data_IF_214769851143
#
_entry.id   IF_214769851143
#
_cell.length_a   1.000
_cell.length_b   1.000
_cell.length_c   1.000
_cell.angle_alpha   90.00
_cell.angle_beta   90.00
_cell.angle_gamma   90.00
#
_symmetry.space_group_name_H-M   'P 1'
#
loop_
_entity.id
_entity.type
_entity.pdbx_description
1 polymer ?
#
# COMPACT_ATOMS: atom_id res chain seq x y z
N UNK A 1 15.62 15.10 5.48
CA UNK A 1 15.89 14.19 4.03
C UNK A 1 15.05 13.53 3.93
N UNK A 2 14.83 13.41 2.50
CA UNK A 2 14.35 12.28 1.76
C UNK A 2 15.05 10.99 2.00
N UNK A 3 13.95 9.55 2.15
CA UNK A 3 14.92 8.37 2.62
C UNK A 3 15.44 7.89 1.27
N UNK A 4 15.02 8.53 0.27
CA UNK A 4 15.62 8.37 -1.33
C UNK A 4 16.43 8.86 -1.74
N UNK A 5 16.95 10.08 -1.22
CA UNK A 5 18.07 11.07 -1.43
C UNK A 5 19.46 10.43 -2.37
N UNK A 6 19.70 9.19 -1.58
CA UNK A 6 20.86 8.71 -2.47
C UNK A 6 20.74 7.51 -3.14
N UNK A 7 18.97 7.37 -3.48
CA UNK A 7 18.61 6.04 -4.71
C UNK A 7 18.58 6.74 -6.07
N UNK A 8 19.04 5.76 -7.15
CA UNK A 8 18.53 5.98 -8.09
C UNK A 8 16.68 6.38 -9.25
N UNK A 9 16.88 6.66 -10.07
CA UNK A 9 15.25 6.67 -10.58
C UNK A 9 14.83 5.61 -10.90
N UNK A 10 16.06 4.66 -11.40
CA UNK A 10 15.77 3.81 -11.82
C UNK A 10 15.31 2.60 -10.45
N UNK A 11 16.43 2.71 -9.52
CA UNK A 11 16.10 1.95 -8.01
C UNK A 11 14.57 1.95 -7.58
N UNK A 12 14.17 3.48 -7.47
CA UNK A 12 13.04 3.57 -6.83
C UNK A 12 11.86 3.49 -8.30
N UNK A 13 11.70 3.72 -9.19
CA UNK A 13 10.55 3.17 -9.86
C UNK A 13 10.63 1.65 -9.88
N UNK A 14 11.95 0.98 -10.12
CA UNK A 14 12.03 -0.58 -10.02
C UNK A 14 11.27 -1.20 -8.35
N UNK A 15 11.43 -0.16 -7.60
CA UNK A 15 10.81 -0.76 -6.32
C UNK A 15 9.20 -1.07 -6.33
N UNK A 16 8.91 0.13 -6.72
CA UNK A 16 7.47 0.77 -6.54
C UNK A 16 7.00 -1.10 -7.91
N UNK A 17 7.16 -1.30 -8.76
CA UNK A 17 7.07 -1.91 -9.79
C UNK A 17 7.10 -3.45 -8.92
N UNK A 18 7.90 -3.63 -8.06
CA UNK A 18 8.39 -5.04 -7.26
C UNK A 18 7.13 -4.82 -6.10
N UNK A 19 6.30 -3.78 -5.90
CA UNK A 19 5.50 -3.79 -4.59
C UNK A 19 4.65 -4.52 -5.94
N UNK A 20 4.47 -3.99 -6.98
CA UNK A 20 3.05 -4.22 -7.81
C UNK A 20 2.80 -5.59 -7.66
N UNK A 21 4.11 -6.07 -8.24
CA UNK A 21 4.13 -7.94 -8.50
C UNK A 21 3.42 -8.70 -7.96
N UNK A 22 3.98 -8.19 -6.51
CA UNK A 22 3.74 -8.82 -4.90
C UNK A 22 2.46 -8.62 -4.99
N UNK A 23 2.07 -7.39 -4.63
CA UNK A 23 0.33 -7.64 -4.79
C UNK A 23 -0.69 -8.01 -6.04
N UNK A 24 -0.10 -7.56 -7.08
CA UNK A 24 -0.82 -9.32 -8.10
C UNK A 24 -0.47 -10.04 -8.10
N UNK A 25 0.29 -10.71 -7.82
CA UNK A 25 0.68 -12.20 -7.30
C UNK A 25 -0.28 -12.50 -6.20
N UNK A 26 0.02 -12.11 -4.97
CA UNK A 26 -0.72 -12.19 -3.72
C UNK A 26 -2.41 -12.02 -4.05
N UNK A 27 -3.02 -11.51 -4.88
CA UNK A 27 -4.34 -10.96 -5.42
C UNK A 27 -4.70 -12.58 -6.19
N UNK A 28 -3.61 -12.91 -7.29
CA UNK A 28 -3.76 -14.04 -8.30
C UNK A 28 -3.83 -15.42 -7.26
N UNK A 29 -2.54 -15.56 -6.23
CA UNK A 29 -3.13 -16.51 -5.25
C UNK A 29 -4.31 -16.53 -4.30
N UNK A 30 -4.97 -15.99 -4.14
CA UNK A 30 -5.61 -15.63 -3.08
C UNK A 30 -5.42 -15.39 -1.64
N UNK A 31 -3.87 -15.48 -1.67
CA UNK A 31 -3.14 -15.46 -0.55
C UNK A 31 -3.59 -13.92 -0.02
N UNK A 32 -3.23 -13.48 1.40
CA UNK A 32 -3.30 -12.25 1.57
C UNK A 32 -1.88 -12.03 2.77
N UNK A 33 -0.78 -11.89 1.94
CA UNK A 33 0.96 -11.74 2.36
C UNK A 33 0.59 -10.20 2.53
N UNK A 34 0.20 -9.52 1.38
CA UNK A 34 0.81 -8.01 1.26
C UNK A 34 -0.01 -6.78 2.27
N UNK A 35 0.34 -6.93 3.36
CA UNK A 35 -0.29 -6.04 4.22
C UNK A 35 -0.30 -4.44 4.38
N UNK A 36 -0.97 -3.98 5.24
CA UNK A 36 -0.58 -2.26 5.23
C UNK A 36 0.79 -1.72 5.13
N UNK A 37 1.65 -2.37 5.61
CA UNK A 37 3.09 -1.76 5.67
C UNK A 37 3.99 -1.67 4.09
N UNK A 38 3.23 -2.62 3.42
CA UNK A 38 4.05 -2.55 2.10
C UNK A 38 3.02 -1.34 1.46
N UNK A 39 1.80 -1.10 1.75
CA UNK A 39 1.06 0.10 0.91
C UNK A 39 1.35 0.73 1.10
N UNK A 40 2.33 1.48 2.50
CA UNK A 40 2.45 2.91 3.13
C UNK A 40 3.81 2.75 2.09
N UNK A 41 5.02 1.64 2.07
CA UNK A 41 5.77 1.82 1.63
C UNK A 41 5.89 2.48 0.16
N UNK A 42 4.66 1.81 -0.88
CA UNK A 42 4.62 1.84 -1.99
C UNK A 42 4.09 3.44 -2.24
N UNK A 43 3.03 3.84 -1.01
CA UNK A 43 2.99 5.53 -1.35
C UNK A 43 4.16 6.19 -1.04
N UNK A 44 5.07 6.02 0.07
CA UNK A 44 6.38 6.83 -0.10
C UNK A 44 7.19 6.57 -1.12
N UNK A 45 7.15 5.45 -1.88
CA UNK A 45 8.03 6.05 -3.17
C UNK A 45 6.90 6.38 -4.09
N UNK A 46 5.59 6.22 -4.52
CA UNK A 46 5.21 7.16 -5.04
C UNK A 46 4.91 8.49 -5.05
N UNK A 47 5.41 9.04 -3.98
CA UNK A 47 5.52 10.55 -3.79
C UNK A 47 6.76 11.11 -4.12
N UNK A 48 7.96 10.13 -4.25
CA UNK A 48 8.97 10.73 -4.35
C UNK A 48 8.88 10.16 -6.41
N UNK A 49 8.21 9.43 -6.70
CA UNK A 49 8.41 9.58 -8.04
C UNK A 49 7.87 10.39 -8.73
N UNK A 50 6.75 10.59 -8.01
CA UNK A 50 5.98 12.23 -8.42
C UNK A 50 7.27 13.37 -8.46
N UNK A 51 7.87 13.18 -7.34
CA UNK A 51 8.34 14.51 -6.99
C UNK A 51 9.63 14.55 -7.92
N UNK A 52 9.87 13.53 -8.68
CA UNK A 52 10.99 13.25 -9.59
C UNK A 52 10.56 13.50 -11.05
N UNK A 53 9.02 13.57 -11.21
CA UNK A 53 8.24 13.52 -12.64
C UNK A 53 8.43 12.03 -13.05
N UNK A 54 8.87 11.08 -12.50
CA UNK A 54 9.08 9.75 -13.04
C UNK A 54 7.35 9.52 -13.71
N UNK A 55 7.72 8.44 -14.51
CA UNK A 55 6.22 8.23 -14.48
C UNK A 55 6.70 5.98 -13.79
N UNK A 56 5.23 6.03 -13.34
CA UNK A 56 4.93 4.64 -12.76
C UNK A 56 2.99 4.34 -13.25
N UNK A 57 3.11 2.99 -13.32
CA UNK A 57 1.32 2.41 -12.86
C UNK A 57 1.06 2.35 -11.89
N UNK A 58 -0.13 2.62 -11.67
CA UNK A 58 -0.54 2.64 -10.55
C UNK A 58 -0.84 1.00 -9.86
N UNK A 59 -0.68 0.90 -8.13
CA UNK A 59 -1.04 -0.33 -8.03
C UNK A 59 -2.42 -0.55 -7.53
N UNK A 60 -3.01 -1.60 -8.06
CA UNK A 60 -4.54 -1.83 -7.80
C UNK A 60 -4.27 -2.74 -6.47
N UNK A 61 -4.79 -2.11 -5.14
CA UNK A 61 -5.01 -2.63 -3.88
C UNK A 61 -6.19 -3.70 -3.90
N UNK A 62 -6.09 -4.54 -3.15
CA UNK A 62 -7.45 -5.47 -3.01
C UNK A 62 -8.24 -4.84 -1.64
N UNK A 63 -9.33 -5.34 -2.05
CA UNK A 63 -10.71 -4.04 -0.93
C UNK A 63 -10.05 -4.58 0.63
N UNK A 64 -9.55 -5.21 1.32
CA UNK A 64 -9.57 -5.53 2.24
C UNK A 64 -8.31 -4.64 2.74
N UNK A 65 -7.07 -3.91 2.23
CA UNK A 65 -6.55 -3.31 2.73
C UNK A 65 -7.30 -1.91 2.14
N UNK A 66 -8.72 -1.14 1.79
CA UNK A 66 -8.56 -0.54 0.94
C UNK A 66 -9.53 -0.34 2.26
N UNK A 67 -10.23 -1.18 2.71
CA UNK A 67 -11.61 -0.69 3.93
C UNK A 67 -11.10 -1.02 5.28
N UNK A 68 -9.47 -1.19 5.52
CA UNK A 68 -9.04 -0.85 6.88
C UNK A 68 -8.73 0.55 7.00
N UNK A 69 -9.16 1.71 6.46
CA UNK A 69 -9.75 3.35 6.09
C UNK A 69 -10.62 3.55 6.91
N UNK A 70 -11.97 2.56 6.56
CA UNK A 70 -12.85 2.64 7.13
C UNK A 70 -12.67 1.56 8.36
N UNK A 71 -12.71 2.28 9.82
CA UNK A 71 -12.62 1.70 10.69
C UNK A 71 -14.51 1.82 10.62
N UNK A 72 -14.38 -0.09 11.25
CA UNK A 72 -15.78 -0.65 11.78
C UNK A 72 -15.90 -0.23 13.14
N UNK A 73 -16.01 0.78 13.28
CA UNK A 73 -16.33 1.84 14.87
C UNK A 73 -17.75 1.65 14.86
N UNK A 74 -18.19 0.87 15.06
CA UNK A 74 -19.41 1.06 16.24
C UNK A 74 -19.92 -0.40 16.58
N UNK A 75 -20.18 -1.41 17.58
CA UNK A 75 -20.03 -2.39 17.82
C UNK A 75 -21.12 -1.95 18.71
N UNK A 76 -22.37 -1.78 19.11
CA UNK A 76 -23.32 -1.22 20.01
C UNK A 76 -23.32 -1.65 21.28
N UNK A 77 -22.34 -1.74 21.93
CA UNK A 77 -22.22 -2.40 23.58
C UNK A 77 -23.80 -2.49 23.80
N UNK A 78 -24.42 -4.16 23.95
CA UNK A 78 -25.58 -4.59 24.35
C UNK A 78 -25.45 -4.43 25.61
N UNK A 79 -26.70 -2.95 26.36
CA UNK A 79 -26.63 -3.40 27.89
C UNK A 79 -27.42 -4.11 28.12
N UNK A 80 -27.22 -4.84 28.87
CA UNK A 80 -27.94 -5.80 29.24
C UNK A 80 -28.07 -5.24 30.97
N UNK A 81 -29.11 -4.77 31.29
CA UNK A 81 -29.67 -4.34 32.37
C UNK A 81 -30.24 -5.25 33.13
N UNK A 82 -29.81 -5.97 34.31
CA UNK A 82 -30.97 -6.85 34.83
C UNK A 82 -30.00 -6.64 36.29
#
# INVERSE_FOLDING_TARGET
MSEFAGLSDHFITRMYEFIRNEVQADVLAGTRLIGLPAKQRANRLFKEIERRGLFCRPIEWPDHLVDLSHEPGHWPLRTTAN
#
